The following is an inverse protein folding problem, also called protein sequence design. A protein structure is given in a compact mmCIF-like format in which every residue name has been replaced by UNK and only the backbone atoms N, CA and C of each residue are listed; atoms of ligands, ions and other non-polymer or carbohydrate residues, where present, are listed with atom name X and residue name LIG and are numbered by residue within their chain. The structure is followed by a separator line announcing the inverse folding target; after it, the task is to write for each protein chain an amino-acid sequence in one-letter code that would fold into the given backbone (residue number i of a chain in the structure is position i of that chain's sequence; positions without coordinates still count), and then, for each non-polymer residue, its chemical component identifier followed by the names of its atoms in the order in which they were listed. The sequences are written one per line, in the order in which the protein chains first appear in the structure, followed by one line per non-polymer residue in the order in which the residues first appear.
data_IF_643130198402
#
_entry.id   IF_643130198402
#
_cell.length_a   1.000
_cell.length_b   1.000
_cell.length_c   1.000
_cell.angle_alpha   90.00
_cell.angle_beta   90.00
_cell.angle_gamma   90.00
#
_symmetry.space_group_name_H-M   'P 1'
#
loop_
_entity.id
_entity.type
_entity.pdbx_description
1 polymer ?
#
# COMPACT_ATOMS: atom_id res chain seq x y z
N UNK A 1 8.82 2.88 -7.27
CA UNK A 1 8.21 2.93 -6.21
C UNK A 1 7.11 4.13 -6.12
N UNK A 2 5.51 4.50 -6.25
CA UNK A 2 4.97 5.57 -5.90
C UNK A 2 4.36 5.50 -4.55
N UNK A 3 4.63 6.53 -3.62
CA UNK A 3 3.77 6.53 -2.14
C UNK A 3 2.50 7.63 -2.59
N UNK A 4 1.33 7.88 -2.01
CA UNK A 4 0.55 8.67 -1.65
C UNK A 4 0.63 9.22 0.11
N UNK A 5 0.91 10.34 0.25
CA UNK A 5 0.31 11.25 1.62
C UNK A 5 -1.09 11.12 1.67
N UNK A 6 -1.74 10.48 2.63
CA UNK A 6 -3.50 10.61 2.49
C UNK A 6 -3.65 10.11 3.86
N UNK A 7 -5.32 10.03 4.67
CA UNK A 7 -5.40 9.16 5.91
C UNK A 7 -5.78 7.68 5.64
N UNK A 8 -5.65 7.49 6.37
CA UNK A 8 -6.20 5.69 6.72
C UNK A 8 -7.56 5.43 5.83
N UNK A 9 -8.36 6.51 6.39
CA UNK A 9 -9.96 5.92 5.90
C UNK A 9 -9.79 6.16 4.19
N UNK A 10 -8.92 7.26 3.89
CA UNK A 10 -9.19 7.27 2.54
C UNK A 10 -8.86 6.38 1.61
N UNK A 11 -7.33 5.57 2.12
CA UNK A 11 -6.50 4.61 1.52
C UNK A 11 -7.62 3.25 1.37
N UNK A 12 -8.25 3.18 2.69
CA UNK A 12 -9.13 2.40 2.64
C UNK A 12 -10.43 1.97 1.83
N UNK A 13 -10.83 2.95 1.43
CA UNK A 13 -12.05 3.37 0.62
C UNK A 13 -11.50 3.55 -0.62
N UNK A 14 -10.40 3.63 -0.97
CA UNK A 14 -9.67 3.59 -2.43
C UNK A 14 -9.22 2.14 -2.53
N UNK A 15 -9.35 0.93 -1.74
CA UNK A 15 -8.98 -0.07 -1.64
C UNK A 15 -9.64 -1.14 -1.59
N UNK A 16 -11.20 -0.86 -1.69
CA UNK A 16 -12.05 -2.06 -0.79
C UNK A 16 -13.74 -1.35 -1.18
N UNK A 17 -13.29 -0.66 -2.20
CA UNK A 17 -14.73 0.09 -2.22
C UNK A 17 -15.70 0.34 -1.25
N UNK A 18 -15.57 0.46 -0.23
CA UNK A 18 -16.65 0.25 0.91
C UNK A 18 -16.57 1.07 2.25
N UNK A 19 -17.29 1.15 2.83
CA UNK A 19 -17.63 2.13 4.58
C UNK A 19 -16.62 1.79 5.44
N UNK A 20 -15.63 2.20 5.38
CA UNK A 20 -14.54 2.21 6.27
C UNK A 20 -14.77 3.10 7.75
N UNK A 21 -14.67 2.65 8.88
CA UNK A 21 -14.78 3.36 9.85
C UNK A 21 -14.29 4.62 9.98
N UNK A 22 -14.42 5.72 9.97
CA UNK A 22 -13.73 6.83 9.90
C UNK A 22 -12.57 6.82 10.84
N UNK A 23 -11.25 6.64 10.29
CA UNK A 23 -10.01 7.38 10.76
C UNK A 23 -9.04 8.02 10.37
N UNK A 24 -8.98 9.29 10.82
CA UNK A 24 -8.37 10.17 9.78
C UNK A 24 -6.52 10.42 10.46
N UNK A 25 -6.10 8.82 10.47
CA UNK A 25 -4.44 8.96 11.09
C UNK A 25 -3.79 8.93 9.87
N UNK A 26 -2.75 10.37 9.50
CA UNK A 26 -1.75 10.36 8.55
C UNK A 26 -1.16 8.88 7.92
N UNK A 27 -1.09 8.60 6.92
CA UNK A 27 -0.01 7.10 6.62
C UNK A 27 0.53 7.80 4.79
N UNK A 28 1.81 6.89 4.25
CA UNK A 28 1.33 6.83 3.25
C UNK A 28 1.03 5.40 3.18
N UNK A 29 0.19 5.71 1.50
CA UNK A 29 -0.08 3.92 1.06
C UNK A 29 0.96 4.19 -0.08
N UNK A 30 1.36 2.99 0.11
CA UNK A 30 2.24 2.54 -1.14
C UNK A 30 1.85 1.29 -2.33
N UNK A 31 2.03 1.13 -3.41
CA UNK A 31 1.09 0.47 -4.04
C UNK A 31 2.68 -0.03 -4.60
N UNK A 32 2.88 -1.34 -4.43
CA UNK A 32 3.63 -2.54 -5.26
C UNK A 32 3.39 -2.95 -6.21
N UNK A 33 3.42 -3.24 -7.38
CA UNK A 33 3.93 -4.34 -8.05
C UNK A 33 4.68 -5.43 -8.69
N UNK A 34 4.31 -6.85 -8.52
CA UNK A 34 4.70 -7.95 -8.19
C UNK A 34 4.51 -9.13 -7.82
N UNK A 35 5.55 -9.86 -7.62
CA UNK A 35 4.58 -11.48 -7.66
C UNK A 35 5.34 -11.40 -6.24
N UNK A 36 4.08 -11.52 -5.20
CA UNK A 36 4.44 -11.49 -3.85
C UNK A 36 3.45 -12.79 -3.03
N UNK A 37 4.49 -13.46 -2.10
CA UNK A 37 3.42 -14.60 -1.27
C UNK A 37 4.15 -14.50 -0.10
N UNK A 38 3.01 -14.38 0.78
CA UNK A 38 2.63 -14.08 2.59
C UNK A 38 1.93 -15.72 2.94
N UNK A 39 2.51 -16.13 4.20
CA UNK A 39 1.80 -17.14 4.71
C UNK A 39 1.05 -16.19 6.14
N UNK A 40 0.14 -16.36 6.19
CA UNK A 40 -0.86 -15.74 7.47
C UNK A 40 -0.45 -16.44 8.99
N UNK A 41 -0.11 -15.33 9.78
CA UNK A 41 0.35 -15.81 10.96
C UNK A 41 -0.44 -16.78 11.18
N UNK A 42 -0.01 -18.22 12.14
CA UNK A 42 -1.02 -19.01 13.27
C UNK A 42 -1.70 -19.71 11.79
N UNK A 43 -1.66 -19.90 10.71
CA UNK A 43 -2.24 -20.61 9.69
C UNK A 43 -1.78 -21.50 8.82
N UNK A 44 -2.30 -22.09 8.14
CA UNK A 44 -1.26 -23.07 6.59
C UNK A 44 -2.10 -21.98 5.07
N UNK A 45 -2.90 -20.90 5.53
CA UNK A 45 -2.97 -20.25 4.65
C UNK A 45 -1.61 -19.48 4.26
N UNK A 46 -1.33 -19.61 2.56
CA UNK A 46 -0.98 -19.00 1.58
C UNK A 46 -1.92 -17.92 0.94
N UNK A 47 -1.37 -16.31 0.96
CA UNK A 47 -1.83 -15.35 0.23
C UNK A 47 -0.86 -15.00 -1.00
N UNK A 48 -1.22 -15.12 -2.26
CA UNK A 48 -0.11 -14.40 -3.30
C UNK A 48 -1.17 -13.83 -4.37
N UNK A 49 -0.39 -12.63 -5.03
CA UNK A 49 -0.68 -11.66 -5.58
C UNK A 49 0.42 -11.06 -6.31
N UNK A 50 -0.18 -9.84 -7.30
CA UNK A 50 0.60 -9.29 -8.39
C UNK A 50 1.28 -8.05 -7.85
N UNK A 51 0.69 -7.72 -6.97
CA UNK A 51 0.46 -6.39 -6.06
C UNK A 51 0.86 -6.72 -4.67
N UNK A 52 1.05 -5.80 -3.82
CA UNK A 52 0.85 -5.39 -2.58
C UNK A 52 0.48 -3.36 -2.62
N UNK A 53 -0.43 -3.58 -0.94
CA UNK A 53 -0.57 -2.20 -0.67
C UNK A 53 0.09 -2.26 0.85
N UNK A 54 0.56 -1.24 1.16
CA UNK A 54 1.47 -1.36 2.09
C UNK A 54 0.78 0.46 3.04
N UNK A 55 0.73 -0.19 4.21
CA UNK A 55 0.07 1.57 5.12
C UNK A 55 1.03 1.41 5.46
N UNK A 56 2.29 2.93 5.63
CA UNK A 56 3.09 3.40 6.27
C UNK A 56 2.39 4.52 7.13
N UNK A 57 2.82 4.43 8.88
CA UNK A 57 2.48 5.54 9.52
C UNK A 57 3.44 6.89 9.12
N UNK A 58 2.69 7.90 9.15
CA UNK A 58 3.58 8.81 8.18
C UNK A 58 4.26 9.77 9.68
N UNK A 59 4.77 8.94 10.81
CA UNK A 59 5.28 9.78 11.58
C UNK A 59 6.91 8.99 11.83
N UNK A 60 6.06 7.85 11.87
CA UNK A 60 7.47 6.76 12.41
C UNK A 60 8.22 5.90 11.37
N UNK A 61 7.27 5.90 10.16
CA UNK A 61 7.63 5.28 8.91
C UNK A 61 7.69 3.80 8.97
N UNK A 62 7.03 2.99 9.89
CA UNK A 62 6.65 1.85 10.08
C UNK A 62 5.69 1.45 9.22
N UNK A 63 5.74 -0.18 8.78
CA UNK A 63 4.83 -0.52 8.11
C UNK A 63 3.78 -0.76 9.08
N UNK A 64 2.52 -0.40 9.14
CA UNK A 64 1.34 -1.02 9.97
C UNK A 64 0.71 -2.02 9.51
N UNK A 65 0.30 -2.20 8.19
CA UNK A 65 -0.51 -3.25 7.85
C UNK A 65 -0.25 -3.44 6.09
N UNK A 66 -0.05 -4.84 5.60
CA UNK A 66 -0.12 -4.95 4.26
C UNK A 66 -1.36 -6.14 3.60
N UNK A 67 -1.77 -5.36 2.75
CA UNK A 67 -2.63 -5.80 1.86
C UNK A 67 -2.00 -6.62 0.43
N UNK A 68 -2.05 -7.77 0.69
CA UNK A 68 -1.76 -8.83 -1.07
C UNK A 68 -3.20 -9.09 -1.56
N UNK A 69 -3.24 -8.55 -2.77
CA UNK A 69 -4.47 -9.27 -3.53
C UNK A 69 -4.00 -9.86 -5.16
N UNK A 70 -5.23 -10.77 -5.37
CA UNK A 70 -4.61 -11.74 -6.73
C UNK A 70 -4.53 -10.80 -7.98
N UNK A 71 -4.43 -11.65 -8.97
CA UNK A 71 -3.52 -11.43 -10.09
C UNK A 71 -4.32 -10.24 -10.48
N UNK A 72 -5.36 -10.39 -10.83
CA UNK A 72 -6.53 -9.90 -12.14
C UNK A 72 -6.80 -8.73 -11.93
N UNK A 73 -6.49 -7.70 -11.01
CA UNK A 73 -6.74 -6.24 -10.67
C UNK A 73 -6.07 -5.31 -9.76
N UNK A 74 -5.00 -5.05 -10.63
CA UNK A 74 -4.77 -3.61 -10.16
C UNK A 74 -5.59 -2.35 -9.28
N UNK A 75 -6.31 -2.54 -8.73
CA UNK A 75 -7.25 -1.26 -8.90
C UNK A 75 -6.92 -0.02 -9.76
N UNK A 76 -7.22 0.61 -10.30
CA UNK A 76 -7.13 2.03 -11.11
C UNK A 76 -7.06 3.11 -10.46
N UNK A 77 -6.20 2.90 -8.72
CA UNK A 77 -6.70 3.97 -8.11
C UNK A 77 -5.75 5.48 -8.46
N UNK A 78 -6.78 6.42 -9.32
CA UNK A 78 -6.37 7.54 -9.33
C UNK A 78 -5.49 7.86 -7.90
N UNK A 79 -4.13 7.59 -7.66
CA UNK A 79 -3.43 8.08 -6.57
C UNK A 79 -2.86 9.42 -6.47
N UNK A 80 -3.45 10.58 -7.75
CA UNK A 80 -3.95 12.35 -7.61
C UNK A 80 -5.25 12.43 -7.01
N UNK A 81 -5.89 11.79 -6.86
CA UNK A 81 -7.24 11.74 -6.89
C UNK A 81 -7.74 11.63 -5.11
N UNK A 82 -6.72 10.54 -4.19
CA UNK A 82 -6.42 10.41 -2.81
C UNK A 82 -5.47 11.11 -2.34
N UNK A 83 -4.44 11.98 -2.64
CA UNK A 83 -3.87 12.91 -1.75
C UNK A 83 -2.22 13.18 -2.97
N UNK A 84 -1.15 13.39 -1.71
CA UNK A 84 0.10 14.16 -2.62
C UNK A 84 1.11 12.88 -2.57
N UNK A 85 1.62 12.86 -4.18
CA UNK A 85 2.16 11.85 -4.75
C UNK A 85 3.74 11.99 -4.71
N UNK A 86 3.87 11.00 -3.74
CA UNK A 86 5.56 10.96 -3.80
C UNK A 86 6.39 10.12 -4.94
N UNK A 87 7.07 10.24 -5.47
CA UNK A 87 7.96 9.37 -6.37
C UNK A 87 9.01 8.68 -5.21
N UNK A 88 8.98 7.41 -5.27
CA UNK A 88 9.83 7.19 -4.28
C UNK A 88 11.14 6.51 -5.10
N UNK A 89 12.45 7.06 -5.06
CA UNK A 89 13.73 6.95 -6.19
C UNK A 89 14.53 5.27 -4.93
N UNK A 90 14.44 4.41 -5.30
CA UNK A 90 15.35 3.51 -5.03
C UNK A 90 16.80 3.81 -5.31
N UNK A 91 17.39 4.72 -5.02
CA UNK A 91 18.82 5.03 -5.12
C UNK A 91 19.94 3.76 -5.42
N UNK A 92 20.02 3.91 -6.87
CA UNK A 92 21.05 3.68 -6.97
C UNK A 92 22.68 4.32 -6.69
N UNK A 93 23.23 3.68 -5.21
CA UNK A 93 24.70 3.69 -5.28
C UNK A 93 25.51 3.98 -6.29
N UNK A 94 25.39 4.87 -7.42
CA UNK A 94 26.77 5.04 -8.44
C UNK A 94 28.26 5.10 -7.67
N UNK A 95 28.46 4.24 -7.13
CA UNK A 95 29.85 4.25 -6.90
C UNK A 95 30.63 4.55 -7.89
N UNK A 96 30.90 5.31 -7.94
CA UNK A 96 32.29 6.22 -9.08
C UNK A 96 33.38 6.81 -8.32
#
# INVERSE_FOLDING_TARGET
MLAVSTTRDIAMRALHDGTVGSDDEPIYLVILKGNFTFKVPGTKTVRAGTWAALFVDANSFRVQTMTIRPPEAIPDVSLDSIGTVHILRTGTTDTS
#
